data_IF_549344243208
#
_entry.id   IF_549344243208
#
_cell.length_a   1.000
_cell.length_b   1.000
_cell.length_c   1.000
_cell.angle_alpha   90.00
_cell.angle_beta   90.00
_cell.angle_gamma   90.00
#
_symmetry.space_group_name_H-M   'P 1'
#
loop_
_entity.id
_entity.type
_entity.pdbx_description
1 polymer ?
#
# COMPACT_ATOMS: atom_id res chain seq x y z
N UNK A 1 11.17 21.76 16.79
CA UNK A 1 11.52 20.58 16.00
C UNK A 1 13.14 20.66 17.18
N UNK A 2 13.36 19.50 17.98
CA UNK A 2 14.14 19.47 18.36
C UNK A 2 15.66 18.47 16.98
N UNK A 3 17.15 18.92 16.95
CA UNK A 3 17.76 18.89 16.22
C UNK A 3 18.06 17.05 15.52
N UNK A 4 17.35 16.32 17.00
CA UNK A 4 17.41 14.73 16.28
C UNK A 4 15.46 14.61 15.58
N UNK A 5 14.59 15.95 16.47
CA UNK A 5 13.23 15.50 15.20
C UNK A 5 13.22 16.08 14.18
N UNK A 6 13.54 16.47 13.32
CA UNK A 6 14.68 17.10 12.52
C UNK A 6 15.17 16.47 11.55
N UNK A 7 16.12 15.60 11.85
CA UNK A 7 16.87 14.63 11.20
C UNK A 7 15.74 13.73 11.09
N UNK A 8 15.23 12.74 12.13
CA UNK A 8 13.75 12.07 11.53
C UNK A 8 12.86 12.26 10.58
N UNK A 9 12.90 13.49 10.41
CA UNK A 9 12.02 14.11 9.51
C UNK A 9 12.79 13.72 8.05
N UNK A 10 13.57 14.46 8.21
CA UNK A 10 14.71 14.42 6.91
C UNK A 10 14.69 12.79 5.99
N UNK A 11 14.87 11.88 7.31
CA UNK A 11 15.06 10.31 6.97
C UNK A 11 13.88 10.32 6.36
N UNK A 12 12.85 10.79 6.65
CA UNK A 12 11.37 10.10 5.98
C UNK A 12 11.04 11.05 4.89
N UNK A 13 11.52 12.04 4.87
CA UNK A 13 11.90 12.89 3.38
C UNK A 13 12.73 11.97 2.39
N UNK A 14 13.41 11.59 2.51
CA UNK A 14 14.39 10.54 1.73
C UNK A 14 13.40 9.21 1.49
N UNK A 15 13.30 8.68 2.38
CA UNK A 15 12.29 7.52 1.69
C UNK A 15 11.55 7.60 1.28
N UNK A 16 10.76 9.20 1.30
CA UNK A 16 9.87 9.09 0.30
C UNK A 16 9.87 9.41 -1.05
N UNK A 17 11.42 10.16 -0.72
CA UNK A 17 11.86 10.48 -2.59
C UNK A 17 12.34 9.36 -2.88
N UNK A 18 13.28 8.28 -2.32
CA UNK A 18 13.43 6.95 -2.48
C UNK A 18 12.01 6.12 -3.27
N UNK A 19 10.72 5.89 -2.92
CA UNK A 19 9.50 5.43 -3.33
C UNK A 19 9.06 6.61 -4.47
N UNK A 20 8.74 7.96 -4.33
CA UNK A 20 8.71 8.89 -5.10
C UNK A 20 9.26 8.06 -6.96
N UNK A 21 10.79 8.34 -6.79
CA UNK A 21 11.73 7.90 -7.71
C UNK A 21 11.83 6.73 -8.03
N UNK A 22 11.53 5.42 -7.57
CA UNK A 22 11.19 4.36 -7.89
C UNK A 22 9.71 3.95 -8.58
N UNK A 23 8.86 4.29 -7.91
CA UNK A 23 7.61 4.50 -8.68
C UNK A 23 7.32 5.03 -9.86
N UNK A 24 8.15 5.98 -10.26
CA UNK A 24 8.05 7.26 -11.54
C UNK A 24 8.99 6.08 -12.25
N UNK A 25 10.12 5.81 -11.54
CA UNK A 25 10.86 4.77 -12.97
C UNK A 25 10.26 3.22 -13.51
N UNK A 26 9.52 3.16 -12.63
CA UNK A 26 8.31 2.08 -13.16
C UNK A 26 7.19 2.07 -14.06
N UNK A 27 6.89 3.23 -13.74
CA UNK A 27 5.35 4.18 -14.85
C UNK A 27 6.53 4.38 -15.98
N UNK A 28 7.89 5.10 -15.92
CA UNK A 28 8.08 5.37 -16.98
C UNK A 28 8.54 4.38 -18.10
N UNK A 29 9.10 3.56 -17.31
CA UNK A 29 10.08 2.01 -18.04
C UNK A 29 8.17 1.04 -18.73
N UNK A 30 7.59 1.21 -18.34
CA UNK A 30 6.31 0.45 -18.63
C UNK A 30 5.39 1.11 -19.54
N UNK A 31 5.82 2.14 -19.16
CA UNK A 31 4.69 3.39 -20.50
C UNK A 31 5.88 3.20 -21.85
N UNK A 32 7.35 3.51 -21.54
CA UNK A 32 8.31 3.56 -22.48
C UNK A 32 8.10 1.76 -23.01
N UNK A 33 8.45 0.75 -22.29
CA UNK A 33 7.86 -0.21 -23.38
C UNK A 33 6.33 -0.62 -23.98
N UNK A 34 5.39 0.20 -23.19
CA UNK A 34 4.04 -0.59 -24.02
C UNK A 34 4.08 0.22 -25.54
N UNK A 35 4.76 1.55 -25.41
CA UNK A 35 4.96 2.12 -26.94
C UNK A 35 6.17 1.65 -27.73
N UNK A 36 7.28 1.06 -27.12
CA UNK A 36 7.91 0.71 -27.51
C UNK A 36 7.78 -0.80 -28.84
N UNK A 37 6.65 -1.77 -28.13
CA UNK A 37 6.25 -2.86 -28.39
C UNK A 37 5.23 -2.82 -29.00
N UNK A 38 4.44 -1.64 -28.84
CA UNK A 38 2.91 -1.52 -29.21
C UNK A 38 2.80 -1.80 -30.75
N UNK A 39 3.72 -2.03 -32.00
CA UNK A 39 3.91 -1.73 -33.32
C UNK A 39 3.57 -3.80 -33.72
N UNK A 40 4.83 -4.56 -32.35
CA UNK A 40 5.15 -5.32 -33.08
C UNK A 40 4.27 -6.46 -32.07
N UNK A 41 3.85 -6.09 -30.94
CA UNK A 41 2.85 -7.28 -30.54
C UNK A 41 1.68 -7.26 -30.89
N UNK A 42 1.50 -8.91 -31.07
CA UNK A 42 -0.10 -9.16 -31.24
C UNK A 42 -1.26 -8.51 -30.58
N UNK A 43 -2.09 -7.96 -30.94
CA UNK A 43 -2.98 -7.68 -30.49
C UNK A 43 -3.66 -8.54 -28.99
N UNK A 44 -3.89 -9.71 -29.09
CA UNK A 44 -3.96 -10.22 -27.48
C UNK A 44 -2.82 -9.78 -26.61
N UNK A 45 -1.62 -9.79 -26.63
CA UNK A 45 -0.34 -9.17 -25.91
C UNK A 45 -0.56 -7.64 -25.84
N UNK A 46 -1.03 -6.73 -26.17
CA UNK A 46 -1.26 -5.49 -26.38
C UNK A 46 -1.74 -4.76 -24.61
N UNK A 47 -2.61 -6.04 -24.47
CA UNK A 47 -3.33 -5.58 -22.79
C UNK A 47 -1.97 -5.46 -21.86
N UNK A 48 -1.18 -4.20 -21.33
CA UNK A 48 -1.12 -3.75 -20.11
C UNK A 48 -1.53 -4.71 -18.99
N UNK A 49 -2.69 -4.34 -18.97
CA UNK A 49 -3.85 -4.75 -18.07
C UNK A 49 -4.40 -6.11 -18.36
N UNK A 50 -3.82 -7.24 -18.36
CA UNK A 50 -3.89 -8.63 -18.24
C UNK A 50 -5.10 -9.09 -17.56
N UNK A 51 -4.59 -9.75 -15.98
CA UNK A 51 -5.32 -9.35 -14.83
C UNK A 51 -5.79 -8.70 -14.15
N UNK A 52 -6.89 -8.74 -13.15
CA UNK A 52 -7.25 -7.91 -11.86
C UNK A 52 -5.97 -7.49 -11.50
N UNK A 53 -5.18 -8.62 -11.05
CA UNK A 53 -4.26 -7.84 -10.28
C UNK A 53 -3.33 -6.76 -10.54
N UNK A 54 -2.70 -6.79 -11.63
CA UNK A 54 -2.28 -5.86 -12.51
C UNK A 54 -2.91 -4.48 -12.35
N UNK A 55 -4.18 -4.16 -12.26
CA UNK A 55 -4.88 -2.95 -12.23
C UNK A 55 -5.03 -2.41 -10.51
N UNK A 56 -5.03 -3.91 -9.71
CA UNK A 56 -4.94 -2.82 -8.42
C UNK A 56 -3.73 -2.59 -8.23
N UNK A 57 -2.72 -3.21 -8.54
CA UNK A 57 -1.38 -3.48 -9.01
C UNK A 57 -0.74 -1.70 -8.58
N UNK A 58 -1.07 -1.13 -10.23
CA UNK A 58 -1.10 -0.13 -10.78
C UNK A 58 -1.71 1.36 -10.40
N UNK A 59 -2.88 0.96 -10.06
CA UNK A 59 -3.67 1.92 -8.71
C UNK A 59 -2.70 2.05 -7.36
N UNK A 60 -2.71 0.82 -6.80
CA UNK A 60 -1.35 0.80 -5.30
C UNK A 60 -0.55 1.90 -5.84
N UNK A 61 0.76 1.76 -6.94
CA UNK A 61 1.18 2.50 -7.38
C UNK A 61 1.44 3.97 -6.95
N UNK A 62 -0.05 4.28 -8.32
CA UNK A 62 -0.36 5.65 -8.29
C UNK A 62 -0.97 6.46 -6.43
N UNK A 63 -1.14 5.80 -5.73
CA UNK A 63 -1.88 6.11 -4.40
C UNK A 63 -0.19 6.23 -3.83
N UNK A 64 0.94 4.72 -3.68
CA UNK A 64 2.20 5.30 -3.27
C UNK A 64 2.96 6.71 -3.68
N UNK A 65 2.05 7.44 -4.84
CA UNK A 65 3.05 8.22 -5.32
C UNK A 65 2.78 9.61 -4.58
N UNK A 66 1.54 9.60 -4.49
CA UNK A 66 0.69 10.49 -3.16
C UNK A 66 0.64 10.54 -2.02
N UNK A 67 0.97 9.37 -1.21
CA UNK A 67 1.59 8.86 -0.19
C UNK A 67 3.09 9.32 -0.05
N UNK A 68 4.08 9.38 -1.13
CA UNK A 68 5.28 9.68 -1.06
C UNK A 68 5.30 10.99 -1.07
N UNK A 69 4.68 11.65 -1.94
CA UNK A 69 4.45 13.28 -2.28
C UNK A 69 4.08 13.85 -0.78
N UNK A 70 2.79 13.41 0.14
CA UNK A 70 2.76 13.67 1.30
C UNK A 70 3.82 13.42 2.18
N UNK A 71 5.12 12.32 2.16
CA UNK A 71 6.19 12.51 3.11
C UNK A 71 7.51 13.48 2.58
N UNK A 72 7.16 13.68 1.51
CA UNK A 72 8.18 14.73 0.87
C UNK A 72 7.83 16.08 1.34
N UNK A 73 7.03 16.74 1.58
CA UNK A 73 6.04 17.96 2.32
C UNK A 73 6.74 17.94 3.22
N UNK A 74 7.01 16.90 3.96
CA UNK A 74 7.83 17.26 5.57
C UNK A 74 9.04 17.63 5.37
N UNK A 75 9.74 18.35 4.18
CA UNK A 75 11.31 18.65 3.90
C UNK A 75 10.87 20.12 5.00
N UNK A 76 9.96 20.81 4.10
CA UNK A 76 9.81 22.19 4.67
C UNK A 76 9.83 22.53 6.09
N UNK A 77 9.45 21.14 7.31
CA UNK A 77 9.29 21.48 8.36
C UNK A 77 10.88 20.56 8.66
N UNK A 78 11.14 19.60 7.93
CA UNK A 78 12.32 19.71 8.25
C UNK A 78 13.92 21.14 8.24
N UNK A 79 13.50 21.28 7.35
CA UNK A 79 14.51 22.63 7.11
C UNK A 79 13.88 23.78 8.02
N UNK A 80 12.72 24.25 8.34
CA UNK A 80 12.34 25.35 9.33
C UNK A 80 12.05 25.06 10.52
N UNK A 81 12.46 23.95 11.34
CA UNK A 81 12.27 23.37 12.62
C UNK A 81 11.08 23.53 13.19
N UNK A 82 10.02 23.97 12.92
CA UNK A 82 8.76 24.29 13.25
C UNK A 82 7.67 24.14 11.98
N UNK A 83 6.50 23.51 12.68
CA UNK A 83 5.21 22.77 11.64
C UNK A 83 4.45 24.06 12.20
N UNK A 84 3.88 24.71 11.32
CA UNK A 84 2.79 25.99 11.34
C UNK A 84 1.68 25.50 10.56
N UNK A 85 0.21 25.97 11.07
CA UNK A 85 -0.90 25.99 9.91
C UNK A 85 -0.90 26.72 8.70
N UNK A 86 -1.64 26.68 8.16
CA UNK A 86 -1.94 26.88 6.98
C UNK A 86 -2.26 26.20 5.71
N UNK A 87 -2.45 27.13 4.60
CA UNK A 87 -2.72 25.98 2.81
C UNK A 87 -1.71 24.74 3.15
N UNK A 88 -0.33 24.98 2.63
CA UNK A 88 0.62 23.92 2.94
C UNK A 88 0.15 23.02 4.27
N UNK A 89 -0.22 23.06 5.33
CA UNK A 89 -0.36 22.33 6.17
C UNK A 89 -1.50 21.52 5.64
N UNK A 90 -2.62 22.09 5.12
CA UNK A 90 -3.91 21.61 4.81
C UNK A 90 -3.53 20.79 3.41
N UNK A 91 -2.89 20.85 2.41
CA UNK A 91 -2.92 20.23 1.57
C UNK A 91 -1.42 18.90 1.89
N UNK A 92 -0.72 19.15 2.87
CA UNK A 92 -0.06 17.93 3.07
C UNK A 92 -0.63 16.76 4.08
N UNK A 93 -1.57 17.70 4.99
CA UNK A 93 -3.13 16.74 5.36
C UNK A 93 -3.17 15.67 4.69
N UNK A 94 -4.87 16.66 3.63
CA UNK A 94 -5.03 16.01 2.70
C UNK A 94 -4.34 14.73 1.99
N UNK A 95 -3.25 15.02 1.57
CA UNK A 95 -2.13 14.65 0.29
C UNK A 95 -1.86 13.05 1.29
N UNK A 96 -1.41 13.33 2.75
CA UNK A 96 -1.09 12.25 3.41
C UNK A 96 -1.89 11.12 3.51
N UNK A 97 -3.70 11.81 3.85
CA UNK A 97 -4.90 11.23 4.36
C UNK A 97 -5.28 9.98 3.17
N UNK A 98 -4.91 10.72 2.00
CA UNK A 98 -5.61 10.48 0.28
C UNK A 98 -4.44 9.03 0.21
N UNK A 99 -3.47 9.32 0.53
CA UNK A 99 -2.09 8.64 0.06
C UNK A 99 -2.19 7.19 1.05
N UNK A 100 -2.01 7.16 2.25
CA UNK A 100 -2.20 6.72 3.07
C UNK A 100 -3.37 5.38 3.35
N UNK A 101 -4.81 5.72 3.11
CA UNK A 101 -5.86 5.73 2.98
C UNK A 101 -5.87 4.15 1.10
N UNK A 102 -5.38 5.25 0.41
CA UNK A 102 -5.53 4.76 -0.71
C UNK A 102 -4.64 3.15 -0.51
N UNK A 103 -3.29 3.39 -0.20
CA UNK A 103 -2.50 2.51 -0.15
C UNK A 103 -3.01 1.30 0.52
N UNK A 104 -4.10 1.94 1.88
CA UNK A 104 -4.52 0.52 2.88
C UNK A 104 -5.34 -0.16 2.03
N UNK A 105 -6.53 0.60 1.47
CA UNK A 105 -7.43 -0.37 0.55
C UNK A 105 -6.87 -1.29 -0.26
N UNK A 106 -6.03 -0.62 -1.63
CA UNK A 106 -5.91 -1.75 -2.60
C UNK A 106 -4.45 -2.27 -1.85
N UNK A 107 -4.03 -2.52 -0.47
CA UNK A 107 -3.31 -3.84 -0.54
C UNK A 107 -4.10 -4.62 -0.04
N UNK A 108 -5.19 -4.35 1.15
CA UNK A 108 -6.44 -5.06 1.36
C UNK A 108 -6.85 -5.98 0.03
N UNK A 109 -7.81 -5.09 -0.68
CA UNK A 109 -8.12 -5.74 -2.03
C UNK A 109 -7.69 -6.65 -2.53
N UNK A 110 -5.69 -6.37 -3.04
CA UNK A 110 -5.23 -6.96 -3.84
C UNK A 110 -4.51 -8.63 -3.02
N UNK A 111 -4.69 -8.34 -1.49
CA UNK A 111 -4.22 -10.00 -0.91
C UNK A 111 -5.62 -10.35 -0.93
N UNK A 112 -6.93 -9.98 -0.37
CA UNK A 112 -7.89 -11.04 -0.77
C UNK A 112 -8.30 -11.34 -2.09
N UNK A 113 -8.11 -10.82 -2.93
CA UNK A 113 -8.46 -10.84 -4.34
C UNK A 113 -7.37 -12.33 -4.78
N UNK A 114 -6.06 -11.93 -4.50
CA UNK A 114 -4.89 -12.99 -4.61
C UNK A 114 -5.12 -14.16 -3.76
N UNK A 115 -5.53 -14.53 -2.80
CA UNK A 115 -5.89 -15.28 -1.72
C UNK A 115 -7.31 -16.13 -2.90
N UNK A 116 -8.57 -15.37 -2.62
CA UNK A 116 -9.40 -15.89 -3.55
C UNK A 116 -9.19 -16.93 -5.03
N UNK A 117 -7.93 -15.93 -5.83
CA UNK A 117 -7.76 -16.50 -6.99
C UNK A 117 -6.83 -17.62 -6.91
N UNK A 118 -5.70 -17.44 -5.48
CA UNK A 118 -5.02 -18.75 -5.31
C UNK A 118 -6.07 -20.15 -4.79
N UNK A 119 -6.90 -20.00 -4.00
CA UNK A 119 -7.74 -21.14 -3.80
C UNK A 119 -8.68 -21.64 -4.71
N UNK A 120 -9.14 -20.20 -5.12
CA UNK A 120 -10.91 -21.06 -5.66
C UNK A 120 -10.64 -20.80 -6.97
N UNK A 121 -9.75 -20.25 -7.36
CA UNK A 121 -9.47 -19.64 -8.71
C UNK A 121 -10.71 -18.28 -9.45
N UNK A 122 -11.03 -17.81 -8.48
CA UNK A 122 -12.36 -16.98 -8.25
C UNK A 122 -11.99 -15.78 -9.07
N UNK A 123 -12.64 -15.01 -9.76
CA UNK A 123 -12.51 -14.06 -10.52
C UNK A 123 -10.72 -13.43 -11.55
N UNK A 124 -10.38 -14.84 -11.47
CA UNK A 124 -8.87 -14.65 -12.15
C UNK A 124 -9.04 -13.52 -13.97
N UNK A 125 -10.36 -14.17 -14.05
CA UNK A 125 -10.73 -12.82 -15.09
C UNK A 125 -11.35 -11.58 -15.68
N UNK A 126 -11.93 -11.43 -14.28
CA UNK A 126 -13.03 -10.54 -13.75
C UNK A 126 -12.44 -8.83 -13.81
N UNK A 127 -12.12 -8.64 -15.04
CA UNK A 127 -11.63 -7.29 -15.09
C UNK A 127 -11.95 -5.92 -14.93
N UNK A 128 -13.36 -6.13 -15.47
CA UNK A 128 -14.16 -4.80 -15.73
C UNK A 128 -14.67 -4.61 -13.89
N UNK A 129 -14.70 -5.69 -13.22
CA UNK A 129 -15.44 -5.55 -11.71
C UNK A 129 -14.14 -5.38 -11.13
N UNK A 130 -12.93 -5.49 -11.44
CA UNK A 130 -11.28 -4.63 -10.87
C UNK A 130 -11.39 -3.32 -11.02
N UNK A 131 -11.74 -2.69 -12.38
CA UNK A 131 -11.71 -1.67 -12.57
C UNK A 131 -12.86 -0.97 -11.66
N UNK A 132 -14.51 -1.09 -11.86
CA UNK A 132 -15.44 -0.91 -10.77
C UNK A 132 -14.74 -1.15 -8.99
N UNK A 133 -13.89 -1.39 -8.82
CA UNK A 133 -13.42 -1.49 -7.36
C UNK A 133 -12.82 -0.53 -7.48
N UNK A 134 -11.29 -0.34 -8.35
CA UNK A 134 -10.92 0.50 -8.05
C UNK A 134 -11.46 1.92 -8.19
N UNK A 135 -12.40 2.38 -9.10
CA UNK A 135 -13.33 3.49 -9.20
C UNK A 135 -14.05 3.78 -7.89
N UNK A 136 -14.52 3.36 -7.47
CA UNK A 136 -14.80 2.74 -5.84
C UNK A 136 -14.08 3.69 -4.95
N UNK A 137 -13.04 2.56 -4.96
CA UNK A 137 -11.90 3.37 -4.27
C UNK A 137 -11.52 4.27 -4.24
N UNK A 138 -10.99 4.85 -5.28
CA UNK A 138 -10.60 6.20 -5.77
C UNK A 138 -11.87 7.33 -5.27
N UNK A 139 -13.09 6.75 -5.16
CA UNK A 139 -14.15 8.07 -4.65
C UNK A 139 -14.09 7.74 -3.23
N UNK A 140 -14.50 6.59 -2.60
CA UNK A 140 -14.39 6.51 -1.14
C UNK A 140 -13.23 7.48 -0.81
N UNK A 141 -11.68 7.35 -0.79
CA UNK A 141 -10.45 7.93 -0.75
C UNK A 141 -10.94 9.57 -0.86
N UNK A 142 -11.05 9.83 -2.12
CA UNK A 142 -11.17 11.27 -2.69
C UNK A 142 -12.38 12.12 -1.50
N UNK A 143 -13.78 11.41 -1.39
CA UNK A 143 -15.21 11.83 -0.31
C UNK A 143 -14.70 11.88 0.86
N UNK A 144 -13.67 10.51 1.62
CA UNK A 144 -13.55 10.77 2.76
C UNK A 144 -12.49 12.14 3.20
N UNK A 145 -11.55 12.11 2.62
CA UNK A 145 -10.54 13.57 1.88
C UNK A 145 -11.56 14.37 2.49
N UNK A 146 -12.37 14.73 1.23
CA UNK A 146 -12.97 15.84 1.09
C UNK A 146 -14.01 16.33 1.65
N UNK A 147 -15.15 15.49 2.48
CA UNK A 147 -16.24 15.46 3.58
C UNK A 147 -15.38 16.14 3.92
N UNK A 148 -14.70 15.77 5.33
CA UNK A 148 -14.07 15.58 6.29
C UNK A 148 -13.03 17.42 6.38
N UNK A 149 -13.19 17.60 5.38
CA UNK A 149 -12.32 18.60 5.59
C UNK A 149 -13.44 20.02 5.03
N UNK A 150 -14.73 19.81 4.34
CA UNK A 150 -15.64 20.53 3.99
C UNK A 150 -16.32 20.73 5.36
N UNK A 151 -16.83 19.62 6.00
CA UNK A 151 -17.22 19.91 7.33
C UNK A 151 -16.82 20.39 8.58
N UNK A 152 -15.38 19.98 8.81
CA UNK A 152 -14.54 20.42 10.53
C UNK A 152 -13.89 21.75 9.91
N UNK A 153 -14.03 22.45 11.02
CA UNK A 153 -12.92 23.40 11.12
C UNK A 153 -11.72 23.06 11.35
N UNK A 154 -10.60 23.27 10.86
CA UNK A 154 -8.95 22.94 11.37
C UNK A 154 -8.99 21.70 11.37
N UNK A 155 -9.62 20.83 10.13
CA UNK A 155 -9.75 19.17 10.04
C UNK A 155 -8.02 19.08 10.45
N UNK A 156 -7.01 19.18 9.40
CA UNK A 156 -5.79 19.56 8.99
C UNK A 156 -4.77 20.29 10.07
N UNK A 157 -3.91 19.86 10.64
CA UNK A 157 -3.23 20.70 11.79
C UNK A 157 -1.80 20.13 12.65
N UNK A 158 -0.98 20.79 13.03
CA UNK A 158 0.27 20.04 13.20
C UNK A 158 0.03 18.74 14.11
N UNK A 159 0.79 17.79 13.74
CA UNK A 159 0.71 16.91 14.95
C UNK A 159 1.36 15.61 15.77
N UNK A 160 2.56 15.85 16.23
CA UNK A 160 3.27 16.99 16.52
C UNK A 160 4.66 17.57 15.55
N UNK A 161 4.53 16.70 14.89
CA UNK A 161 5.73 16.46 13.86
C UNK A 161 5.53 16.54 11.75
N UNK A 162 4.49 17.09 12.17
CA UNK A 162 3.90 17.32 10.44
C UNK A 162 2.29 17.40 10.23
N UNK A 163 1.57 17.85 9.38
CA UNK A 163 0.29 18.16 9.49
C UNK A 163 -0.69 16.87 8.91
N UNK A 164 -1.62 16.68 9.71
CA UNK A 164 -2.40 15.75 9.62
C UNK A 164 -3.81 15.81 10.45
N UNK A 165 -4.74 15.28 10.44
CA UNK A 165 -5.93 14.98 10.70
C UNK A 165 -5.93 15.31 12.18
N UNK A 166 -6.95 16.47 12.68
CA UNK A 166 -6.60 17.15 14.45
C UNK A 166 -6.51 16.24 15.10
N UNK A 167 -6.14 15.53 16.30
CA UNK A 167 -6.54 15.07 17.89
C UNK A 167 -7.96 15.78 18.20
N UNK A 168 -8.50 16.17 17.63
CA UNK A 168 -9.89 16.86 17.97
C UNK A 168 -10.86 15.68 17.33
N UNK A 169 -10.79 15.47 16.29
CA UNK A 169 -11.41 14.69 15.32
C UNK A 169 -11.16 12.84 15.67
N UNK A 170 -10.93 12.53 16.85
CA UNK A 170 -10.41 11.27 17.56
C UNK A 170 -10.95 10.00 16.25
N UNK A 171 -12.59 10.10 16.35
CA UNK A 171 -13.46 9.07 15.72
C UNK A 171 -12.83 9.21 13.87
N UNK A 172 -12.68 10.00 13.33
CA UNK A 172 -12.75 10.27 12.06
C UNK A 172 -10.89 10.12 11.78
N UNK A 173 -9.77 10.27 12.67
CA UNK A 173 -8.96 9.72 12.60
C UNK A 173 -8.26 8.10 12.72
N UNK A 174 -9.14 7.64 13.47
CA UNK A 174 -9.72 6.06 13.30
C UNK A 174 -10.05 5.34 12.21
N UNK A 175 -11.12 6.00 11.87
CA UNK A 175 -12.34 5.67 10.43
C UNK A 175 -11.58 5.88 9.28
N UNK A 176 -10.84 7.10 9.42
CA UNK A 176 -10.62 7.55 7.64
C UNK A 176 -9.09 6.74 7.49
N UNK A 177 -8.25 6.36 8.65
CA UNK A 177 -6.60 6.10 7.89
C UNK A 177 -6.82 4.50 8.85
N UNK A 178 -6.40 4.79 9.93
CA UNK A 178 -6.03 3.56 11.22
C UNK A 178 -6.97 1.87 11.16
N UNK A 179 -8.20 2.16 11.16
CA UNK A 179 -9.16 0.64 10.51
C UNK A 179 -8.56 0.35 10.01
N UNK A 180 -8.50 0.86 8.55
CA UNK A 180 -8.55 0.57 7.22
C UNK A 180 -7.03 -0.56 7.17
N UNK A 181 -6.12 0.22 7.36
CA UNK A 181 -4.33 0.30 7.74
C UNK A 181 -4.49 -1.89 8.75
N UNK A 182 -4.83 -1.65 9.96
CA UNK A 182 -5.23 -2.38 10.94
C UNK A 182 -5.90 -3.59 10.13
N UNK A 183 -7.33 -3.14 9.45
CA UNK A 183 -7.81 -4.81 8.97
C UNK A 183 -7.07 -5.22 7.66
N UNK A 184 -6.26 -4.13 6.97
CA UNK A 184 -5.28 -4.48 5.83
C UNK A 184 -4.23 -5.59 6.22
N UNK A 185 -3.66 -5.03 7.25
CA UNK A 185 -2.56 -5.63 8.31
C UNK A 185 -2.96 -6.69 8.57
N UNK A 186 -4.25 -6.76 9.01
CA UNK A 186 -4.70 -8.44 9.87
C UNK A 186 -4.78 -9.71 8.51
N UNK A 187 -5.68 -8.92 7.63
CA UNK A 187 -6.05 -9.42 6.37
C UNK A 187 -4.64 -10.35 6.09
N UNK A 188 -3.68 -9.45 6.00
CA UNK A 188 -2.15 -9.81 5.39
C UNK A 188 -1.72 -10.77 6.28
N UNK A 189 -2.06 -10.80 7.53
CA UNK A 189 -0.95 -11.63 8.24
C UNK A 189 -2.09 -13.16 8.29
N UNK A 190 -3.29 -12.81 8.71
CA UNK A 190 -4.17 -13.92 8.35
C UNK A 190 -4.42 -15.23 6.96
N UNK A 191 -3.95 -14.02 5.96
CA UNK A 191 -4.33 -15.25 4.64
C UNK A 191 -3.10 -15.38 4.32
N UNK A 192 -1.69 -15.04 5.07
CA UNK A 192 -0.31 -15.25 4.25
C UNK A 192 -0.20 -17.13 5.15
N UNK A 193 -0.97 -17.56 6.19
CA UNK A 193 -0.39 -18.74 6.24
C UNK A 193 -1.13 -19.77 5.44
N UNK A 194 -2.18 -19.46 5.17
CA UNK A 194 -2.82 -20.31 4.06
C UNK A 194 -2.31 -20.63 2.86
N UNK A 195 -2.18 -19.21 2.31
CA UNK A 195 -1.27 -19.10 1.17
C UNK A 195 0.43 -19.74 1.45
N UNK A 196 0.58 -19.81 1.87
CA UNK A 196 2.17 -19.95 2.35
C UNK A 196 1.89 -22.06 2.33
N UNK A 197 0.90 -22.32 2.60
CA UNK A 197 0.59 -23.90 2.67
C UNK A 197 0.27 -24.34 1.07
N UNK A 198 -1.35 -23.40 0.73
CA UNK A 198 -1.32 -24.19 -0.75
C UNK A 198 0.11 -23.70 -1.74
N UNK A 199 0.85 -22.89 -1.54
CA UNK A 199 1.86 -22.65 -2.16
C UNK A 199 3.23 -23.89 -2.67
N UNK A 200 3.08 -24.63 -1.18
CA UNK A 200 3.85 -25.65 -0.69
C UNK A 200 3.43 -26.89 -1.73
N UNK A 201 2.07 -26.79 -2.19
CA UNK A 201 1.36 -27.59 -2.71
C UNK A 201 0.63 -28.81 -1.54
N UNK A 202 0.81 -28.49 -0.69
CA UNK A 202 0.29 -29.23 0.59
C UNK A 202 -1.07 -28.68 1.04
N UNK A 203 -2.06 -27.91 0.50
CA UNK A 203 -3.05 -27.39 0.84
C UNK A 203 -3.57 -27.13 -0.77
N UNK A 204 -5.15 -28.18 -0.82
CA UNK A 204 -5.94 -28.07 -1.72
C UNK A 204 -7.04 -28.16 -1.42
N UNK A 205 -8.31 -27.40 -2.14
CA UNK A 205 -9.87 -27.20 -1.64
C UNK A 205 -10.71 -28.30 -2.64
N UNK A 206 -11.65 -28.73 -1.77
CA UNK A 206 -12.40 -29.58 -2.50
C UNK A 206 -13.42 -29.20 -3.95
N UNK A 207 -13.07 -29.47 -4.89
CA UNK A 207 -13.94 -28.60 -5.93
C UNK A 207 -15.15 -28.85 -5.51
N UNK A 208 -16.14 -29.56 -4.65
CA UNK A 208 -17.50 -29.54 -4.32
C UNK A 208 -17.54 -28.68 -3.08
N UNK A 209 -16.34 -28.90 -2.20
CA UNK A 209 -16.86 -28.03 -0.84
C UNK A 209 -15.84 -26.99 -0.44
N UNK A 210 -15.72 -25.30 -0.99
CA UNK A 210 -15.40 -24.65 -0.72
C UNK A 210 -14.92 -24.12 0.85
N UNK A 211 -15.17 -24.41 1.47
CA UNK A 211 -14.99 -24.94 3.05
C UNK A 211 -13.90 -25.39 3.27
N UNK A 212 -13.62 -27.38 2.66
CA UNK A 212 -13.19 -28.25 3.46
C UNK A 212 -11.58 -28.04 2.64
N UNK A 213 -10.40 -27.77 3.02
CA UNK A 213 -9.27 -28.06 3.14
C UNK A 213 -8.81 -29.00 3.51
N UNK A 214 -7.82 -29.94 2.05
CA UNK A 214 -6.96 -31.52 2.30
C UNK A 214 -5.75 -30.89 2.61
N UNK A 215 -5.28 -31.92 3.52
CA UNK A 215 -3.82 -31.68 3.50
C UNK A 215 -3.36 -32.90 2.29
N UNK A 216 -2.56 -31.84 1.45
CA UNK A 216 -2.03 -33.32 0.16
C UNK A 216 -0.45 -33.19 -0.01
N UNK A 217 0.19 -34.23 0.07
CA UNK A 217 1.60 -34.60 0.18
C UNK A 217 1.70 -34.44 -1.15
N UNK A 218 2.21 -33.56 -1.93
CA UNK A 218 2.35 -33.58 -3.35
C UNK A 218 3.86 -32.88 -3.85
N UNK A 219 4.79 -34.21 -4.16
CA UNK A 219 6.22 -33.46 -4.28
C UNK A 219 6.66 -33.17 -5.73
N UNK A 220 5.47 -33.48 -6.28
CA UNK A 220 5.54 -33.16 -8.23
C UNK A 220 5.05 -31.33 -8.77
N UNK A 221 4.60 -30.66 -7.90
CA UNK A 221 3.72 -29.54 -8.63
C UNK A 221 4.68 -28.60 -8.00
N UNK A 222 5.73 -28.44 -7.26
CA UNK A 222 6.17 -27.41 -6.48
C UNK A 222 6.74 -26.70 -7.50
N UNK A 223 7.79 -27.43 -8.63
CA UNK A 223 8.19 -26.76 -9.71
C UNK A 223 7.57 -25.44 -10.43
N UNK A 224 6.21 -25.33 -10.33
CA UNK A 224 5.04 -24.49 -11.67
C UNK A 224 4.76 -23.46 -10.38
N UNK A 225 4.34 -24.02 -9.22
CA UNK A 225 3.77 -23.17 -7.83
C UNK A 225 5.40 -22.00 -8.10
N UNK A 226 6.43 -22.47 -7.47
CA UNK A 226 7.56 -21.86 -7.03
C UNK A 226 7.34 -20.52 -7.90
N UNK A 227 6.89 -20.56 -9.20
CA UNK A 227 6.95 -18.99 -10.20
C UNK A 227 6.24 -18.13 -9.60
N UNK A 228 4.56 -18.47 -8.85
CA UNK A 228 4.15 -17.95 -7.82
C UNK A 228 4.38 -17.82 -6.65
N UNK A 229 5.60 -18.23 -6.12
CA UNK A 229 5.83 -17.69 -4.96
C UNK A 229 6.16 -15.80 -4.69
N UNK A 230 6.18 -15.32 -5.43
CA UNK A 230 6.24 -13.85 -5.35
C UNK A 230 5.32 -12.88 -5.07
N UNK A 231 4.07 -13.81 -5.12
CA UNK A 231 2.85 -13.13 -5.06
C UNK A 231 2.22 -12.91 -3.30
N UNK A 232 3.21 -13.83 -2.73
CA UNK A 232 3.07 -14.12 -1.21
C UNK A 232 4.27 -12.88 -0.48
N UNK A 233 4.78 -11.93 -1.36
CA UNK A 233 5.61 -11.50 -0.67
C UNK A 233 4.89 -9.85 -0.33
N UNK A 234 3.64 -9.69 -1.33
CA UNK A 234 3.26 -8.40 -1.15
C UNK A 234 2.35 -8.55 0.09
N UNK A 235 1.58 -9.57 0.92
CA UNK A 235 0.99 -9.07 2.08
C UNK A 235 1.81 -9.38 3.35
N UNK A 236 3.39 -9.75 3.05
CA UNK A 236 4.42 -9.94 4.09
C UNK A 236 5.00 -8.68 3.58
N UNK A 237 5.61 -7.99 2.91
CA UNK A 237 6.14 -6.41 2.55
C UNK A 237 5.15 -5.33 3.14
N UNK A 238 3.85 -5.35 3.27
CA UNK A 238 2.85 -4.83 3.96
C UNK A 238 2.96 -4.53 5.12
N UNK A 239 2.63 -5.96 5.88
CA UNK A 239 3.23 -6.40 7.51
C UNK A 239 4.57 -5.99 7.80
N UNK A 240 4.99 -6.10 7.24
CA UNK A 240 6.68 -5.35 7.47
C UNK A 240 6.65 -4.07 8.09
N UNK A 241 6.12 -3.53 6.27
CA UNK A 241 6.17 -1.85 6.11
C UNK A 241 5.29 -1.56 7.81
N UNK A 242 4.25 -1.53 7.81
CA UNK A 242 3.48 -1.24 8.62
C UNK A 242 2.87 -1.41 10.15
N UNK A 243 3.68 -2.79 10.79
CA UNK A 243 3.63 -2.84 11.98
C UNK A 243 4.40 -1.97 13.13
N UNK A 244 5.36 -1.59 12.47
CA UNK A 244 6.37 -0.48 13.40
C UNK A 244 5.45 1.16 13.23
N UNK A 245 4.92 1.19 12.78
CA UNK A 245 4.14 2.47 12.79
C UNK A 245 3.08 2.14 13.70
N UNK A 246 2.06 0.96 13.12
CA UNK A 246 0.99 0.86 14.02
C UNK A 246 1.31 0.00 15.50
N UNK A 247 2.08 -0.04 15.98
CA UNK A 247 2.77 -0.44 17.47
C UNK A 247 2.92 0.84 17.98
N UNK A 248 3.80 2.18 17.17
CA UNK A 248 3.93 3.49 17.99
C UNK A 248 2.77 4.02 17.87
N UNK A 249 1.64 3.86 17.23
CA UNK A 249 0.25 4.54 17.21
C UNK A 249 -0.29 3.93 18.70
N UNK A 250 -1.05 2.41 18.94
CA UNK A 250 -0.96 1.65 19.88
C UNK A 250 -0.35 2.32 20.73
N UNK A 251 0.88 2.55 21.92
CA UNK A 251 1.53 3.49 21.98
C UNK A 251 1.11 4.46 22.69
N UNK A 252 0.55 5.42 22.18
CA UNK A 252 0.51 6.68 22.02
C UNK A 252 -1.15 6.83 22.29
N UNK A 253 -2.00 5.94 21.49
CA UNK A 253 -3.33 6.04 21.87
C UNK A 253 -3.48 5.71 23.61
N UNK A 254 -2.69 4.75 23.85
CA UNK A 254 -2.57 4.12 25.53
C UNK A 254 -2.02 4.88 25.93
N UNK A 255 -2.36 6.13 26.07
CA UNK A 255 -1.16 7.38 27.12
C UNK A 255 0.13 7.05 27.38
N UNK A 256 0.74 6.33 26.57
CA UNK A 256 1.82 6.29 27.11
C UNK A 256 2.88 7.10 26.21
N UNK A 257 4.09 7.53 26.87
CA UNK A 257 5.05 8.57 26.18
C UNK A 257 6.03 7.50 25.42
N UNK A 258 5.92 7.86 23.78
CA UNK A 258 6.12 7.36 23.02
C UNK A 258 7.68 8.64 22.39
N UNK A 259 9.18 7.72 22.55
CA UNK A 259 10.10 8.27 21.34
C UNK A 259 9.68 8.30 20.49
N UNK A 260 9.91 9.91 20.39
CA UNK A 260 10.51 10.57 18.62
C UNK A 260 10.92 9.53 17.51
N UNK A 261 11.79 9.00 18.15
CA UNK A 261 12.74 7.83 17.12
C UNK A 261 12.03 6.63 17.21
N UNK A 262 11.33 6.37 18.18
CA UNK A 262 10.09 4.90 17.43
C UNK A 262 9.37 5.22 16.03
N UNK A 263 8.41 6.64 16.78
CA UNK A 263 7.66 7.40 15.66
C UNK A 263 8.07 7.27 14.37
N UNK A 264 9.57 7.88 14.57
CA UNK A 264 10.13 8.24 12.77
C UNK A 264 10.54 6.89 11.79
N UNK A 265 11.00 6.38 13.30
CA UNK A 265 11.33 4.99 12.51
C UNK A 265 10.34 3.72 11.72
N UNK A 266 8.98 3.56 12.23
CA UNK A 266 7.72 3.72 11.70
C UNK A 266 7.58 4.66 10.59
N UNK A 267 7.79 5.62 10.81
CA UNK A 267 7.18 6.49 9.81
C UNK A 267 8.20 6.37 8.14
N UNK A 268 9.11 6.32 8.95
CA UNK A 268 10.35 5.83 7.31
C UNK A 268 10.23 4.43 6.78
N UNK A 269 9.75 3.61 8.10
CA UNK A 269 9.71 2.77 6.91
C UNK A 269 8.00 2.26 5.76
N UNK A 270 7.03 3.27 6.83
CA UNK A 270 5.55 3.28 5.94
C UNK A 270 6.31 4.14 4.80
N UNK A 271 6.93 5.25 4.87
CA UNK A 271 7.21 5.89 3.80
C UNK A 271 7.97 5.21 2.56
N UNK A 272 8.64 4.00 2.66
CA UNK A 272 9.35 3.32 2.02
C UNK A 272 8.37 2.22 1.18
N UNK A 273 7.05 1.88 1.78
CA UNK A 273 6.19 1.21 1.07
C UNK A 273 6.12 1.04 -0.33
N UNK A 274 6.36 2.77 -0.99
CA UNK A 274 6.29 2.58 -2.33
C UNK A 274 7.69 1.82 -3.06
N UNK A 275 8.77 1.83 -2.80
CA UNK A 275 10.06 1.36 -2.95
C UNK A 275 10.01 0.06 -2.82
N UNK A 276 9.52 -0.31 -1.57
CA UNK A 276 9.47 -2.37 -1.64
C UNK A 276 8.52 -2.77 -2.46
N UNK A 277 7.12 -1.67 -2.38
CA UNK A 277 6.28 -2.84 -3.77
C UNK A 277 7.04 -3.09 -5.25
N UNK A 278 7.90 -1.56 -5.47
CA UNK A 278 8.13 -1.52 -6.89
C UNK A 278 9.38 -2.62 -6.87
N UNK A 279 10.62 -3.27 -6.30
CA UNK A 279 11.10 -4.22 -5.36
C UNK A 279 10.33 -5.30 -5.68
N UNK A 280 9.31 -5.97 -5.44
CA UNK A 280 8.67 -6.66 -5.06
C UNK A 280 7.71 -7.11 -6.55
N UNK A 281 7.89 -5.75 -7.53
CA UNK A 281 6.75 -6.05 -8.82
C UNK A 281 8.57 -6.41 -9.96
N UNK A 282 9.35 -5.76 -9.41
CA UNK A 282 10.50 -6.36 -10.18
C UNK A 282 11.43 -7.49 -10.11
N UNK A 283 10.80 -8.32 -8.99
CA UNK A 283 11.75 -9.61 -8.57
C UNK A 283 10.05 -10.41 -9.15
N UNK A 284 9.21 -10.22 -8.45
CA UNK A 284 8.02 -11.54 -9.29
C UNK A 284 7.09 -11.34 -10.00
N UNK A 285 7.41 -10.02 -10.91
CA UNK A 285 6.62 -10.24 -12.24
C UNK A 285 7.73 -9.60 -13.14
N UNK A 286 8.84 -9.34 -13.81
CA UNK A 286 9.67 -9.47 -14.29
C UNK A 286 8.98 -8.96 -15.64
N UNK A 287 8.19 -10.09 -16.20
CA UNK A 287 7.66 -10.56 -17.66
C UNK A 287 6.77 -9.09 -18.12
N UNK A 288 6.30 -8.37 -17.00
CA UNK A 288 5.62 -7.04 -17.67
C UNK A 288 6.77 -5.78 -18.05
N UNK A 289 7.59 -6.14 -17.12
CA UNK A 289 8.82 -5.20 -17.97
C UNK A 289 9.60 -5.25 -19.18
N UNK A 290 9.91 -6.63 -19.10
CA UNK A 290 10.75 -7.32 -19.94
C UNK A 290 9.86 -8.04 -21.16
N UNK A 291 8.78 -7.65 -22.12
CA UNK A 291 8.87 -7.64 -22.91
C UNK A 291 9.41 -7.56 -24.19
#
# INVERSE_FOLDING_TARGET
LTSGQSIGLALTVEASLLSFGAVIVIFILTARNLLRYRKTLPNSDRKLLRTPADIYMLSLFSYDIVQAVGGILSFRWAHNGIVTTGPYCTAQGIIKQTGALGVALLSLILTVHTFATALWGIGAEARYFAFGIVAFTCLFVGLSAGISNGIHKDFETPTPYWCWISPKYHEERLVSEYVWMWIALFASVVMYIPLHFWMRGQLSVDDEKWYKFRLVKSDVEYSKRRATLGILFYPLAYTLVVIPLSVARWLLFSHKSVPSVTTFFGLTMFNLSGAINVLLFLTVRPRLLFF
#
